data_IF_225685422985
#
_entry.id   IF_225685422985
#
_cell.length_a   1.000
_cell.length_b   1.000
_cell.length_c   1.000
_cell.angle_alpha   90.00
_cell.angle_beta   90.00
_cell.angle_gamma   90.00
#
_symmetry.space_group_name_H-M   'P 1'
#
loop_
_entity.id
_entity.type
_entity.pdbx_description
1 polymer ?
#
# COMPACT_ATOMS: atom_id res chain seq x y z
N UNK A 1 11.63 22.89 -10.13
CA UNK A 1 11.62 23.93 -11.28
C UNK A 1 12.52 25.02 -11.98
N UNK A 2 12.86 25.74 -11.20
CA UNK A 2 14.01 27.27 -11.61
C UNK A 2 15.25 26.50 -12.74
N UNK A 3 15.33 24.78 -12.01
CA UNK A 3 16.24 24.28 -12.91
C UNK A 3 15.91 23.20 -14.29
N UNK A 4 14.73 23.24 -14.78
CA UNK A 4 14.10 22.93 -15.85
C UNK A 4 14.08 24.00 -17.03
N UNK A 5 13.78 23.59 -18.54
CA UNK A 5 13.56 24.73 -19.60
C UNK A 5 12.34 25.27 -19.43
N UNK A 6 12.53 26.35 -19.50
CA UNK A 6 11.24 26.93 -19.70
C UNK A 6 10.05 26.78 -20.76
N UNK A 7 10.17 25.58 -21.54
CA UNK A 7 9.23 25.18 -22.23
C UNK A 7 9.15 23.57 -21.96
N UNK A 8 9.13 23.49 -20.64
CA UNK A 8 8.53 22.05 -20.15
C UNK A 8 7.03 21.72 -20.24
N UNK A 9 6.23 20.54 -20.15
CA UNK A 9 5.54 19.79 -20.21
C UNK A 9 5.67 19.18 -18.52
N UNK A 10 4.29 19.99 -17.97
CA UNK A 10 4.54 19.12 -16.59
C UNK A 10 2.98 18.08 -17.15
N UNK A 11 2.85 16.94 -16.41
CA UNK A 11 1.94 16.06 -16.11
C UNK A 11 1.88 15.51 -14.76
N UNK A 12 1.17 15.62 -14.17
CA UNK A 12 0.33 14.94 -12.85
C UNK A 12 -0.96 13.68 -12.66
N UNK A 13 -0.19 12.91 -12.47
CA UNK A 13 -0.79 11.56 -11.90
C UNK A 13 -1.26 11.62 -10.64
N UNK A 14 -2.67 11.34 -10.03
CA UNK A 14 -2.78 10.82 -8.48
C UNK A 14 -4.15 10.63 -8.68
N UNK A 15 -4.67 9.09 -7.57
CA UNK A 15 -5.33 8.48 -7.22
C UNK A 15 -6.29 9.40 -6.36
N UNK A 16 -5.76 10.75 -5.66
CA UNK A 16 -6.89 11.40 -4.92
C UNK A 16 -6.72 12.90 -5.24
N UNK A 17 -7.91 14.14 -5.19
CA UNK A 17 -8.24 15.26 -5.40
C UNK A 17 -8.08 16.55 -4.38
N UNK A 18 -7.90 16.02 -2.85
CA UNK A 18 -7.99 16.57 -1.93
C UNK A 18 -7.48 18.48 -2.12
N UNK A 19 -8.04 19.26 -1.21
CA UNK A 19 -7.19 20.76 -1.54
C UNK A 19 -5.69 21.08 -1.57
N UNK A 20 -5.09 20.36 -0.89
CA UNK A 20 -3.51 20.50 -0.50
C UNK A 20 -2.63 19.94 -1.69
N UNK A 21 -3.61 19.06 -2.59
CA UNK A 21 -2.73 18.57 -3.45
C UNK A 21 -3.24 19.58 -4.79
N UNK A 22 -4.15 20.16 -4.87
CA UNK A 22 -4.81 21.50 -5.85
C UNK A 22 -3.57 22.18 -5.07
N UNK A 23 -3.66 22.80 -4.23
CA UNK A 23 -2.76 24.20 -4.08
C UNK A 23 -1.38 23.76 -4.58
N UNK A 24 -0.34 22.33 -4.18
CA UNK A 24 0.23 22.15 -4.91
C UNK A 24 0.17 22.23 -6.38
N UNK A 25 -0.47 21.66 -7.12
CA UNK A 25 -0.89 21.62 -8.16
C UNK A 25 -0.32 22.69 -9.11
N UNK A 26 -1.25 23.85 -8.59
CA UNK A 26 -1.43 25.38 -9.32
C UNK A 26 0.14 25.84 -8.93
N UNK A 27 1.11 25.70 -8.04
CA UNK A 27 2.43 25.91 -7.78
C UNK A 27 3.38 25.30 -9.18
N UNK A 28 3.14 24.36 -9.58
CA UNK A 28 4.23 23.64 -10.75
C UNK A 28 2.95 23.48 -12.07
N UNK A 29 2.40 23.78 -11.90
CA UNK A 29 0.93 23.63 -13.64
C UNK A 29 1.18 25.26 -13.90
N UNK A 30 1.17 25.11 -15.56
CA UNK A 30 0.81 25.85 -16.21
C UNK A 30 -0.37 26.22 -17.39
N UNK A 31 -1.86 26.58 -17.14
CA UNK A 31 -2.76 26.23 -17.61
C UNK A 31 -3.01 24.76 -18.16
N UNK A 32 -3.32 24.17 -16.88
CA UNK A 32 -3.73 22.26 -17.19
C UNK A 32 -4.60 21.82 -17.36
N UNK A 33 -5.02 21.26 -18.11
CA UNK A 33 -6.23 20.69 -18.48
C UNK A 33 -6.36 19.01 -17.74
N UNK A 34 -7.21 18.96 -16.89
CA UNK A 34 -7.40 18.23 -16.02
C UNK A 34 -8.02 16.96 -16.71
N UNK A 35 -8.20 15.45 -16.43
CA UNK A 35 -8.95 14.55 -16.70
C UNK A 35 -9.12 13.42 -15.34
N UNK A 36 -10.58 13.20 -14.85
CA UNK A 36 -10.82 12.58 -14.23
C UNK A 36 -11.82 10.98 -14.88
N UNK A 37 -11.06 9.95 -14.34
CA UNK A 37 -11.88 8.84 -14.33
C UNK A 37 -12.87 8.39 -12.97
N UNK A 38 -14.16 8.53 -13.07
CA UNK A 38 -14.90 8.21 -12.15
C UNK A 38 -15.55 9.34 -11.14
N UNK A 39 -16.06 9.17 -9.93
CA UNK A 39 -16.40 10.05 -9.29
C UNK A 39 -15.49 11.28 -8.68
N UNK A 40 -15.21 12.59 -8.48
CA UNK A 40 -15.22 13.69 -7.42
C UNK A 40 -15.04 13.34 -6.44
N UNK A 41 -15.58 12.62 -5.68
CA UNK A 41 -15.30 11.88 -4.17
C UNK A 41 -14.31 11.17 -4.05
N UNK A 42 -13.77 11.34 -2.59
CA UNK A 42 -12.89 10.09 -2.45
C UNK A 42 -13.52 8.73 -2.81
N UNK A 43 -12.85 8.09 -3.45
CA UNK A 43 -13.90 6.58 -3.44
C UNK A 43 -13.24 6.03 -4.13
N UNK A 44 -13.02 4.49 -3.55
CA UNK A 44 -12.09 3.42 -3.12
C UNK A 44 -12.52 2.72 -4.79
N UNK A 45 -11.95 2.17 -5.25
CA UNK A 45 -11.82 1.11 -6.12
C UNK A 45 -13.21 0.17 -6.09
N UNK A 46 -14.17 -0.23 -6.58
CA UNK A 46 -15.67 -0.78 -6.74
C UNK A 46 -15.36 -2.31 -6.33
N UNK A 47 -14.39 -2.69 -6.96
CA UNK A 47 -13.86 -3.87 -7.06
C UNK A 47 -13.08 -4.10 -5.74
N UNK A 48 -12.44 -3.51 -4.94
CA UNK A 48 -11.92 -3.88 -3.65
C UNK A 48 -13.32 -4.57 -2.87
N UNK A 49 -13.69 -5.63 -2.05
CA UNK A 49 -14.08 -5.63 -0.80
C UNK A 49 -13.94 -5.03 0.20
N UNK A 50 -14.39 -4.36 1.28
CA UNK A 50 -13.68 -3.55 2.17
C UNK A 50 -14.36 -4.29 3.32
N UNK A 51 -13.55 -4.92 4.53
CA UNK A 51 -13.85 -5.39 5.82
C UNK A 51 -13.35 -4.19 6.74
N UNK A 52 -14.39 -3.87 7.94
CA UNK A 52 -13.77 -2.74 9.10
C UNK A 52 -14.26 -3.80 10.21
N UNK A 53 -13.35 -4.06 11.38
CA UNK A 53 -13.50 -4.92 12.59
C UNK A 53 -12.47 -3.68 13.15
N UNK A 54 -13.55 -3.21 14.53
CA UNK A 54 -13.22 -2.51 15.58
C UNK A 54 -13.23 -3.34 16.58
N UNK A 55 -11.41 -3.14 17.16
CA UNK A 55 -10.47 -3.96 18.08
C UNK A 55 -9.84 -3.29 18.91
N UNK A 56 -9.65 -3.75 20.38
CA UNK A 56 -8.72 -3.08 21.06
C UNK A 56 -7.26 -3.04 20.67
N UNK A 57 -6.66 -2.01 20.89
CA UNK A 57 -5.39 -2.18 20.38
C UNK A 57 -4.57 -3.32 20.72
N UNK A 58 -4.68 -3.85 22.01
CA UNK A 58 -4.24 -5.48 22.63
C UNK A 58 -4.59 -6.37 21.38
N UNK A 59 -5.49 -6.13 20.76
CA UNK A 59 -6.57 -7.46 20.54
C UNK A 59 -5.50 -7.64 18.67
N UNK A 60 -4.99 -6.72 18.47
CA UNK A 60 -4.47 -6.78 16.88
C UNK A 60 -3.22 -7.63 16.45
N UNK A 61 -2.53 -7.70 18.01
CA UNK A 61 -1.46 -8.98 17.51
C UNK A 61 -2.03 -9.79 17.76
N UNK A 62 -3.00 -10.36 18.45
CA UNK A 62 -3.79 -11.57 18.24
C UNK A 62 -4.17 -12.15 16.94
N UNK A 63 -5.20 -10.82 16.34
CA UNK A 63 -6.20 -10.92 15.50
C UNK A 63 -5.62 -11.35 14.34
N UNK A 64 -4.30 -10.50 14.03
CA UNK A 64 -3.61 -10.70 12.58
C UNK A 64 -3.31 -11.59 12.29
N UNK A 65 -3.13 -13.01 12.65
CA UNK A 65 -2.24 -14.15 12.24
C UNK A 65 -3.83 -14.61 12.03
N UNK A 66 -4.91 -14.43 12.49
CA UNK A 66 -6.22 -15.25 12.46
C UNK A 66 -6.93 -14.73 10.80
N UNK A 67 -6.62 -13.31 10.60
CA UNK A 67 -6.75 -13.28 9.50
C UNK A 67 -5.68 -13.10 8.36
N UNK A 68 -4.67 -13.49 8.15
CA UNK A 68 -3.98 -13.83 7.17
C UNK A 68 -4.30 -15.65 7.18
N UNK A 69 -4.48 -15.93 8.38
CA UNK A 69 -4.86 -17.89 7.83
C UNK A 69 -6.20 -17.61 7.29
N UNK A 70 -7.41 -16.79 8.01
CA UNK A 70 -8.54 -16.63 6.84
C UNK A 70 -8.24 -16.31 5.43
N UNK A 71 -7.87 -15.49 5.00
CA UNK A 71 -7.55 -14.99 4.03
C UNK A 71 -6.49 -15.67 3.14
N UNK A 72 -5.69 -16.30 4.18
CA UNK A 72 -4.71 -17.45 2.93
C UNK A 72 -5.75 -18.58 2.01
N UNK A 73 -6.75 -19.08 2.96
CA UNK A 73 -7.24 -19.76 2.55
C UNK A 73 -8.39 -19.18 1.69
N UNK A 74 -8.79 -18.61 1.88
CA UNK A 74 -10.04 -17.85 0.78
C UNK A 74 -8.97 -17.71 -0.64
N UNK A 75 -7.86 -16.91 -0.79
CA UNK A 75 -7.24 -16.89 -1.59
C UNK A 75 -6.50 -18.15 -2.79
N UNK A 76 -6.22 -18.94 -1.65
CA UNK A 76 -5.66 -20.16 -2.49
C UNK A 76 -7.14 -21.21 -3.19
N UNK A 77 -8.35 -20.94 -2.12
CA UNK A 77 -9.34 -21.22 -3.04
C UNK A 77 -10.05 -20.78 -4.83
N UNK A 78 -9.63 -19.22 -4.42
CA UNK A 78 -9.90 -18.56 -5.77
C UNK A 78 -8.86 -18.78 -7.08
N UNK A 79 -7.44 -18.88 -6.93
CA UNK A 79 -6.67 -19.08 -7.73
C UNK A 79 -6.37 -20.63 -8.61
N UNK A 80 -7.59 -20.84 -9.13
CA UNK A 80 -7.39 -22.41 -9.51
C UNK A 80 -6.29 -22.43 -10.75
N UNK A 81 -5.85 -23.78 -10.21
CA UNK A 81 -4.93 -24.57 -11.48
C UNK A 81 -3.15 -23.82 -11.40
N UNK A 82 -2.48 -23.35 -10.37
CA UNK A 82 -1.45 -22.92 -10.56
C UNK A 82 -0.68 -22.37 -9.45
N UNK A 83 -0.47 -22.78 -8.29
CA UNK A 83 0.37 -22.82 -7.22
C UNK A 83 1.03 -21.58 -6.62
N UNK A 84 0.61 -20.73 -6.67
CA UNK A 84 1.00 -19.12 -5.73
C UNK A 84 0.75 -19.54 -4.49
N UNK A 85 1.60 -19.32 -2.95
CA UNK A 85 1.20 -18.57 -1.80
C UNK A 85 0.09 -17.32 -2.34
N UNK A 86 -0.51 -16.90 -0.74
CA UNK A 86 -1.78 -15.68 -0.77
C UNK A 86 -0.40 -15.10 -0.54
N UNK A 87 -1.07 -13.48 -1.70
CA UNK A 87 0.13 -12.21 -1.21
C UNK A 87 -0.68 -12.00 -0.09
N UNK A 88 -0.08 -10.89 0.46
CA UNK A 88 -0.83 -9.90 1.48
C UNK A 88 0.21 -8.94 2.32
N UNK A 89 -0.51 -7.67 2.16
CA UNK A 89 0.29 -6.77 2.54
C UNK A 89 0.20 -6.29 3.82
N UNK A 90 0.47 -6.21 4.56
CA UNK A 90 0.15 -5.51 5.65
C UNK A 90 0.87 -4.15 6.04
N UNK A 91 -0.16 -3.06 6.24
CA UNK A 91 -0.03 -1.71 6.66
C UNK A 91 0.48 -1.79 8.15
N UNK A 92 1.21 -1.00 8.62
CA UNK A 92 1.31 -0.50 9.74
C UNK A 92 2.31 0.90 10.35
N UNK A 93 1.91 1.62 11.44
CA UNK A 93 1.66 2.58 11.08
C UNK A 93 3.37 3.30 11.15
N UNK A 94 4.15 2.94 12.05
CA UNK A 94 5.05 2.92 12.35
C UNK A 94 6.69 2.05 11.96
N UNK A 95 7.55 2.66 11.53
CA UNK A 95 8.45 1.80 11.17
C UNK A 95 9.23 1.02 12.33
N UNK A 96 9.16 0.98 13.57
CA UNK A 96 9.01 0.73 13.99
C UNK A 96 8.23 -1.21 14.33
N UNK A 97 7.01 -0.64 14.48
CA UNK A 97 5.77 -1.89 14.45
C UNK A 97 6.47 -2.75 13.10
N UNK A 98 6.33 -2.07 12.24
CA UNK A 98 6.40 -2.95 10.76
C UNK A 98 7.66 -4.02 11.13
N UNK A 99 8.65 -3.70 11.83
CA UNK A 99 9.84 -4.80 12.09
C UNK A 99 9.28 -5.52 13.45
N UNK A 100 8.47 -5.14 14.19
CA UNK A 100 7.56 -5.84 15.26
C UNK A 100 6.85 -6.84 14.54
N UNK A 101 6.09 -7.05 13.54
CA UNK A 101 5.04 -7.28 12.86
C UNK A 101 5.99 -8.55 12.13
N UNK A 102 7.08 -8.01 11.74
CA UNK A 102 7.84 -9.06 10.51
C UNK A 102 8.05 -10.54 11.59
N UNK A 103 9.14 -9.54 12.72
CA UNK A 103 9.37 -10.87 13.89
C UNK A 103 8.45 -11.30 14.69
N UNK A 104 6.98 -11.07 14.60
CA UNK A 104 5.99 -11.61 15.24
C UNK A 104 5.65 -12.54 14.26
N UNK A 105 5.27 -12.30 12.88
CA UNK A 105 4.82 -13.28 12.12
C UNK A 105 5.98 -14.02 11.37
N UNK A 106 7.45 -13.91 11.52
CA UNK A 106 8.18 -15.31 10.97
C UNK A 106 8.57 -15.71 12.39
N UNK A 107 8.21 -15.40 13.81
CA UNK A 107 7.87 -16.85 14.95
C UNK A 107 6.89 -17.34 14.64
N UNK A 108 6.14 -17.09 14.29
CA UNK A 108 4.98 -17.72 13.97
C UNK A 108 4.89 -18.56 12.45
N UNK A 109 6.12 -18.87 12.16
CA UNK A 109 6.24 -19.06 10.72
C UNK A 109 5.68 -19.02 9.28
N UNK A 110 5.08 -17.56 9.53
CA UNK A 110 5.51 -16.65 8.03
C UNK A 110 6.30 -16.46 7.24
N UNK A 111 6.04 -16.16 6.15
CA UNK A 111 7.22 -15.71 5.10
C UNK A 111 6.96 -14.10 4.98
N UNK A 112 7.51 -13.73 5.83
CA UNK A 112 7.21 -12.04 6.17
C UNK A 112 8.71 -11.16 5.82
N UNK A 113 8.24 -10.14 5.19
CA UNK A 113 9.40 -9.22 5.26
C UNK A 113 8.79 -7.99 5.50
N UNK A 114 9.27 -6.49 5.82
CA UNK A 114 9.12 -5.68 6.40
C UNK A 114 10.05 -4.57 5.41
N UNK A 115 9.36 -3.73 5.25
CA UNK A 115 8.98 -2.04 3.72
C UNK A 115 8.98 -1.07 4.96
N UNK A 116 10.39 -0.56 5.19
CA UNK A 116 10.43 0.87 5.79
C UNK A 116 11.22 1.90 5.63
N UNK A 117 11.31 2.95 6.54
CA UNK A 117 12.46 3.92 6.00
C UNK A 117 13.63 3.50 6.50
N UNK A 118 14.06 2.96 7.30
CA UNK A 118 15.46 2.69 8.12
C UNK A 118 16.13 1.64 7.67
N UNK A 119 15.51 0.78 6.59
CA UNK A 119 16.33 -0.15 5.71
C UNK A 119 16.94 0.46 4.73
N UNK A 120 18.19 -0.17 4.53
CA UNK A 120 18.77 0.25 2.72
C UNK A 120 18.19 -0.13 1.83
N UNK A 121 18.45 0.38 1.13
CA UNK A 121 17.78 0.14 -1.06
C UNK A 121 17.59 -0.40 -1.10
N UNK A 122 18.87 -1.63 -1.27
CA UNK A 122 19.04 -3.28 -1.45
C UNK A 122 18.26 -4.00 -0.84
N UNK A 123 18.07 -3.95 0.85
CA UNK A 123 17.42 -4.60 1.51
C UNK A 123 15.56 -4.63 0.96
N UNK A 124 15.12 -3.36 1.02
CA UNK A 124 13.95 -2.82 0.20
C UNK A 124 13.71 -3.90 -1.27
N UNK A 125 14.50 -3.52 -1.87
CA UNK A 125 14.55 -4.32 -3.31
C UNK A 125 14.48 -5.46 -3.03
N UNK A 126 15.03 -6.38 -1.79
CA UNK A 126 15.23 -7.76 -1.90
C UNK A 126 13.82 -8.22 -1.54
N UNK A 127 13.17 -7.51 -0.80
CA UNK A 127 12.26 -8.14 -0.03
C UNK A 127 11.04 -7.55 -1.09
N UNK A 128 10.96 -6.43 -1.69
CA UNK A 128 9.91 -6.70 -2.96
C UNK A 128 10.19 -7.16 -4.28
N UNK A 129 11.18 -7.83 -4.30
CA UNK A 129 11.25 -9.28 -4.91
C UNK A 129 10.75 -10.18 -4.88
N UNK A 130 11.17 -10.30 -3.25
CA UNK A 130 10.80 -11.49 -2.51
C UNK A 130 9.46 -11.64 -2.69
N UNK A 131 8.44 -10.66 -2.41
CA UNK A 131 7.33 -10.32 -2.54
C UNK A 131 6.48 -10.56 -4.11
N UNK A 132 6.97 -10.05 -5.28
CA UNK A 132 6.61 -10.33 -6.41
C UNK A 132 6.75 -11.41 -6.57
#
# INVERSE_FOLDING_TARGET
>A
ISQTPAARTTVMFTATWPQEIRALAEEFLKDPVRVSIGSQDLTANHQITQHVEVVEPMEKEKRLPQLLAKYAKELKGQTGQGGGAARIIVFALYKKEAARVEQTLQRLGHKAAAIHGDMTQDQRTRALQAFK
#
